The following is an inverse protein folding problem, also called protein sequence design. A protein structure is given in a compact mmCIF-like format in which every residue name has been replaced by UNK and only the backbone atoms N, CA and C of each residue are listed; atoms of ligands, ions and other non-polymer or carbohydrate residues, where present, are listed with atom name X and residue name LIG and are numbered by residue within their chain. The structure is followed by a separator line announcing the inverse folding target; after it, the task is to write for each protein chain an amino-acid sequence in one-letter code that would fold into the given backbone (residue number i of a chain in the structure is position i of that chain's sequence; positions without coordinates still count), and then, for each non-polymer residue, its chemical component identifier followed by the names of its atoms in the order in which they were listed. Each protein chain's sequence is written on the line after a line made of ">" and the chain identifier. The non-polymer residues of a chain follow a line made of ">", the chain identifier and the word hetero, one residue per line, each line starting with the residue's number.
data_IF_721502636929
#
_entry.id   IF_721502636929
#
_cell.length_a   1.000
_cell.length_b   1.000
_cell.length_c   1.000
_cell.angle_alpha   90.00
_cell.angle_beta   90.00
_cell.angle_gamma   90.00
#
_symmetry.space_group_name_H-M   'P 1'
#
loop_
_entity.id
_entity.type
_entity.pdbx_description
1 polymer ?
#
# COMPACT_ATOMS: atom_id res chain seq x y z
N UNK A 1 13.78 0.63 2.51
CA UNK A 1 13.30 -0.42 2.70
C UNK A 1 12.75 -0.50 0.97
N UNK A 2 12.38 -1.91 0.85
CA UNK A 2 11.79 -2.23 -0.58
C UNK A 2 10.94 -3.11 -0.73
N UNK A 3 9.78 -3.01 -1.51
CA UNK A 3 8.98 -4.61 -2.11
C UNK A 3 9.26 -4.08 -3.39
N UNK A 4 9.15 -5.25 -4.52
CA UNK A 4 8.69 -5.34 -5.33
C UNK A 4 7.08 -5.36 -5.91
N UNK A 5 7.40 -5.17 -7.62
CA UNK A 5 5.75 -5.22 -8.24
C UNK A 5 6.22 -6.64 -9.14
N UNK A 6 5.49 -6.61 -10.37
CA UNK A 6 5.43 -7.80 -10.92
C UNK A 6 6.48 -7.69 -11.96
N UNK A 7 7.00 -6.38 -12.48
CA UNK A 7 8.14 -5.76 -13.20
C UNK A 7 9.57 -6.46 -12.60
N UNK A 8 9.75 -6.08 -11.63
CA UNK A 8 11.09 -6.71 -10.57
C UNK A 8 10.73 -7.91 -10.22
N UNK A 9 9.45 -8.67 -9.99
CA UNK A 9 9.15 -9.98 -9.76
C UNK A 9 9.67 -10.90 -11.45
N UNK A 10 9.29 -10.20 -12.34
CA UNK A 10 10.14 -10.65 -13.45
C UNK A 10 9.07 -11.63 -14.42
N UNK A 11 7.88 -11.70 -14.62
CA UNK A 11 6.48 -11.92 -15.31
C UNK A 11 5.23 -11.05 -14.84
N UNK A 12 4.53 -10.11 -16.10
CA UNK A 12 3.27 -9.87 -15.32
C UNK A 12 2.65 -10.26 -15.00
N UNK A 13 2.23 -9.82 -13.96
CA UNK A 13 0.68 -10.11 -13.08
C UNK A 13 1.07 -11.53 -12.68
N UNK A 14 2.39 -12.20 -12.32
CA UNK A 14 2.76 -13.28 -11.80
C UNK A 14 2.40 -13.57 -10.71
N UNK A 15 2.16 -14.74 -10.00
CA UNK A 15 2.44 -14.84 -8.35
C UNK A 15 2.55 -16.43 -8.04
N UNK A 16 2.49 -16.96 -7.44
CA UNK A 16 2.94 -18.11 -6.58
C UNK A 16 3.34 -19.30 -7.26
N UNK A 17 2.75 -19.03 -8.73
CA UNK A 17 2.95 -20.51 -9.72
C UNK A 17 4.03 -20.46 -10.72
N UNK A 18 4.65 -18.99 -10.79
CA UNK A 18 5.68 -18.96 -11.85
C UNK A 18 6.93 -19.29 -10.90
N UNK A 19 7.49 -20.31 -11.67
CA UNK A 19 8.65 -21.48 -11.97
C UNK A 19 9.95 -20.82 -11.18
N UNK A 20 10.41 -19.29 -11.45
CA UNK A 20 11.26 -18.56 -11.09
C UNK A 20 11.06 -17.50 -10.08
N UNK A 21 10.00 -17.77 -8.80
CA UNK A 21 10.56 -17.03 -7.97
C UNK A 21 10.84 -17.41 -7.23
N UNK A 22 12.10 -17.74 -6.44
CA UNK A 22 12.63 -17.99 -5.59
C UNK A 22 14.04 -17.63 -6.40
N UNK A 23 14.04 -17.45 -7.60
CA UNK A 23 15.49 -16.52 -8.23
C UNK A 23 15.21 -15.44 -8.31
N UNK A 24 13.82 -14.86 -8.64
CA UNK A 24 14.06 -13.73 -8.26
C UNK A 24 13.82 -12.97 -7.28
N UNK A 25 13.34 -13.46 -6.10
CA UNK A 25 13.71 -13.38 -4.48
C UNK A 25 15.05 -13.24 -4.51
N UNK A 26 16.00 -14.15 -4.08
CA UNK A 26 17.21 -13.64 -4.33
C UNK A 26 17.95 -12.89 -4.98
N UNK A 27 17.82 -12.33 -6.65
CA UNK A 27 18.22 -11.75 -6.91
C UNK A 27 17.68 -10.07 -6.29
N UNK A 28 16.55 -10.19 -6.06
CA UNK A 28 16.02 -9.05 -5.28
C UNK A 28 16.68 -8.42 -3.81
N UNK A 29 16.55 -9.24 -3.30
CA UNK A 29 17.85 -9.65 -1.73
C UNK A 29 18.44 -9.01 -1.94
N UNK A 30 19.34 -9.74 -3.02
CA UNK A 30 20.35 -9.30 -3.42
C UNK A 30 21.21 -7.93 -3.56
N UNK A 31 19.72 -7.12 -4.25
CA UNK A 31 20.26 -6.10 -4.73
C UNK A 31 19.88 -4.92 -3.80
N UNK A 32 18.72 -4.90 -3.13
CA UNK A 32 18.39 -4.14 -2.38
C UNK A 32 18.26 -4.57 -0.89
N UNK A 33 19.00 -5.56 -0.33
CA UNK A 33 19.34 -6.26 0.84
C UNK A 33 17.99 -6.52 1.57
N UNK A 34 17.61 -6.49 2.77
CA UNK A 34 16.52 -6.71 3.33
C UNK A 34 16.35 -8.15 4.10
N UNK A 35 15.30 -8.86 4.77
CA UNK A 35 15.73 -9.28 5.95
C UNK A 35 15.37 -10.75 4.88
N UNK A 36 16.42 -11.79 5.38
CA UNK A 36 15.96 -13.13 5.17
C UNK A 36 14.87 -13.67 5.48
N UNK A 37 13.05 -13.66 4.52
CA UNK A 37 12.41 -15.40 4.69
C UNK A 37 12.10 -16.01 3.63
N UNK A 38 11.76 -16.99 4.16
CA UNK A 38 11.73 -17.98 3.25
C UNK A 38 10.29 -17.89 2.46
N UNK A 39 9.97 -16.85 2.51
CA UNK A 39 8.17 -16.97 1.51
C UNK A 39 7.37 -15.43 1.24
N UNK A 40 8.72 -14.68 0.62
CA UNK A 40 8.58 -13.48 0.19
C UNK A 40 9.75 -12.41 0.76
N UNK A 41 9.41 -11.05 0.28
CA UNK A 41 9.69 -10.05 0.63
C UNK A 41 8.84 -9.36 0.88
N UNK A 42 8.93 -8.98 2.00
CA UNK A 42 8.46 -8.21 2.99
C UNK A 42 8.75 -7.60 4.52
N UNK A 43 8.67 -6.53 5.14
CA UNK A 43 9.65 -5.78 6.24
C UNK A 43 8.28 -4.84 6.75
N UNK A 44 8.55 -4.44 8.11
CA UNK A 44 8.40 -3.37 8.99
C UNK A 44 9.27 -2.52 9.72
N UNK A 45 8.95 -1.40 9.78
CA UNK A 45 9.99 -0.45 10.37
C UNK A 45 9.34 0.60 11.06
N UNK A 46 9.27 0.72 12.54
CA UNK A 46 9.36 2.01 12.77
C UNK A 46 10.32 3.34 12.80
N UNK A 47 9.50 4.53 12.84
CA UNK A 47 10.16 5.92 12.61
C UNK A 47 9.73 6.47 13.50
N UNK A 48 10.84 7.56 14.22
CA UNK A 48 10.61 8.61 15.40
C UNK A 48 10.59 7.79 16.60
N UNK A 49 10.59 8.62 17.45
CA UNK A 49 10.70 8.62 19.36
C UNK A 49 8.83 8.32 19.41
N UNK A 50 8.60 7.33 20.96
CA UNK A 50 7.68 7.40 21.12
C UNK A 50 6.65 8.43 21.37
N UNK A 51 5.52 7.97 20.80
CA UNK A 51 4.53 9.31 20.87
C UNK A 51 4.33 9.77 19.20
N UNK A 52 5.24 10.16 18.74
CA UNK A 52 5.45 10.69 17.29
C UNK A 52 5.72 9.28 16.50
N UNK A 53 5.45 8.20 16.82
CA UNK A 53 6.04 7.11 15.74
C UNK A 53 4.82 6.68 14.81
N UNK A 54 5.97 6.96 13.44
CA UNK A 54 5.72 5.84 12.06
C UNK A 54 5.69 4.63 12.59
N UNK A 55 4.43 3.30 12.37
CA UNK A 55 5.15 2.01 11.55
C UNK A 55 4.94 1.80 10.01
N UNK A 56 5.95 1.67 9.17
CA UNK A 56 6.09 1.22 7.95
C UNK A 56 5.98 -0.24 7.79
N UNK A 57 5.06 -0.78 6.72
CA UNK A 57 4.90 -2.10 6.37
C UNK A 57 4.76 -2.08 5.27
N UNK A 58 5.49 -2.79 4.02
CA UNK A 58 5.44 -2.84 2.98
C UNK A 58 5.05 -4.78 2.89
N UNK A 59 4.37 -4.87 2.27
CA UNK A 59 3.58 -6.22 1.75
C UNK A 59 4.11 -6.51 0.70
N UNK A 60 4.51 -8.11 0.58
CA UNK A 60 4.70 -8.80 -1.13
C UNK A 60 3.51 -9.36 -1.12
N UNK A 61 3.05 -8.59 -2.44
CA UNK A 61 2.11 -8.87 -3.26
C UNK A 61 2.00 -9.45 -4.35
N UNK A 62 3.22 -10.18 -4.58
CA UNK A 62 3.45 -11.20 -5.60
C UNK A 62 3.94 -12.54 -5.14
N UNK A 63 5.15 -12.64 -4.48
CA UNK A 63 5.53 -14.23 -4.27
C UNK A 63 4.49 -15.23 -3.35
N UNK A 64 3.37 -14.91 -3.26
CA UNK A 64 2.41 -16.33 -2.38
C UNK A 64 1.05 -16.05 -3.25
N UNK A 65 1.23 -15.40 -4.08
CA UNK A 65 -0.02 -14.23 -4.71
C UNK A 65 -0.69 -15.22 -6.40
N UNK A 66 -1.92 -15.96 -5.37
CA UNK A 66 -3.00 -17.12 -6.28
C UNK A 66 -3.13 -16.03 -7.81
N UNK A 67 -3.85 -17.03 -8.43
CA UNK A 67 -4.75 -16.07 -9.70
C UNK A 67 -5.43 -15.62 -9.12
N UNK A 68 -6.69 -14.40 -9.71
CA UNK A 68 -7.29 -13.66 -9.41
C UNK A 68 -8.56 -14.62 -9.06
N UNK A 69 -9.31 -13.87 -8.23
CA UNK A 69 -10.40 -14.47 -7.87
C UNK A 69 -11.70 -14.34 -6.63
N UNK A 70 -12.12 -15.11 -6.67
CA UNK A 70 -13.37 -15.12 -5.29
C UNK A 70 -12.68 -15.37 -3.98
N UNK A 71 -11.45 -16.72 -4.36
CA UNK A 71 -10.87 -17.53 -3.10
C UNK A 71 -9.90 -17.49 -3.37
N UNK A 72 -9.01 -16.10 -4.04
CA UNK A 72 -7.39 -16.19 -4.47
C UNK A 72 -7.23 -15.59 -2.92
N UNK A 73 -5.82 -15.89 -2.43
CA UNK A 73 -5.03 -15.47 -1.48
C UNK A 73 -3.96 -14.36 -2.18
N UNK A 74 -3.50 -13.15 -1.10
CA UNK A 74 -2.48 -12.29 -1.79
C UNK A 74 -1.23 -12.74 -1.31
N UNK A 75 -1.29 -13.05 0.12
CA UNK A 75 -0.11 -12.68 0.67
C UNK A 75 0.23 -14.28 1.61
N UNK A 76 -0.18 -15.15 1.45
CA UNK A 76 -0.15 -16.63 1.99
C UNK A 76 -0.20 -16.53 3.38
N UNK A 77 -0.34 -17.80 4.28
CA UNK A 77 -0.26 -17.50 5.32
C UNK A 77 0.88 -17.37 6.58
N UNK A 78 2.17 -17.34 5.98
CA UNK A 78 3.06 -16.96 6.63
C UNK A 78 3.50 -14.96 6.67
N UNK A 79 2.88 -14.82 5.61
CA UNK A 79 2.92 -13.29 5.51
C UNK A 79 1.75 -12.85 5.98
N UNK A 80 0.28 -13.50 5.87
CA UNK A 80 -0.68 -13.14 6.82
C UNK A 80 -0.83 -13.06 8.46
N UNK A 81 0.14 -13.92 9.05
CA UNK A 81 0.22 -14.26 10.56
C UNK A 81 1.42 -13.28 10.89
N UNK A 82 2.52 -13.00 10.26
CA UNK A 82 3.41 -11.71 10.92
C UNK A 82 2.60 -10.59 10.53
N UNK A 83 1.82 -10.17 9.37
CA UNK A 83 1.18 -8.95 9.16
C UNK A 83 -0.31 -8.84 10.51
N UNK A 84 -0.45 -9.36 10.71
CA UNK A 84 -1.30 -9.17 12.05
C UNK A 84 -0.45 -9.39 13.58
N UNK A 85 1.04 -9.90 13.94
CA UNK A 85 1.71 -9.81 14.56
C UNK A 85 2.36 -8.24 14.60
N UNK A 86 2.43 -7.66 13.53
CA UNK A 86 2.98 -6.49 13.23
C UNK A 86 2.07 -5.11 13.21
N UNK A 87 0.64 -5.66 13.36
CA UNK A 87 -0.68 -4.63 13.68
C UNK A 87 -0.47 -4.65 14.76
N UNK A 88 -0.45 -5.91 15.46
CA UNK A 88 -0.75 -5.73 17.07
C UNK A 88 0.81 -5.24 18.11
N UNK A 89 1.78 -4.49 17.08
CA UNK A 89 2.59 -4.36 18.05
C UNK A 89 2.16 -2.92 18.71
N UNK A 90 2.41 -2.61 19.67
CA UNK A 90 2.10 -1.50 20.20
C UNK A 90 2.67 -0.70 20.17
N UNK A 91 2.95 0.44 20.28
CA UNK A 91 3.63 2.12 19.90
C UNK A 91 3.37 2.96 18.51
N UNK A 92 3.17 2.79 17.73
CA UNK A 92 3.03 3.85 16.54
C UNK A 92 1.73 4.47 16.55
N UNK A 93 1.99 5.78 16.45
CA UNK A 93 0.62 6.75 16.36
C UNK A 93 -0.34 6.33 14.88
N UNK A 94 0.72 6.41 13.65
CA UNK A 94 0.49 6.47 12.20
C UNK A 94 1.12 4.86 11.78
N UNK A 95 0.48 3.94 10.90
CA UNK A 95 0.61 2.92 10.35
C UNK A 95 0.67 3.10 8.78
N UNK A 96 1.32 2.95 8.11
CA UNK A 96 1.86 3.07 6.59
C UNK A 96 1.74 1.52 6.05
N UNK A 97 0.83 1.28 5.28
CA UNK A 97 0.94 -0.07 4.84
C UNK A 97 1.27 0.04 2.97
N UNK A 98 2.60 -0.15 2.93
CA UNK A 98 3.18 -0.15 0.90
C UNK A 98 2.57 -1.24 0.70
N UNK A 99 1.67 -1.63 -0.69
CA UNK A 99 1.32 -2.48 -1.47
C UNK A 99 1.53 -2.63 -2.81
N UNK A 100 2.22 -3.32 -3.57
CA UNK A 100 1.94 -2.83 -4.77
C UNK A 100 1.02 -2.86 -5.84
N UNK A 101 -0.21 -3.21 -5.96
CA UNK A 101 -1.07 -2.84 -6.29
C UNK A 101 -2.19 -2.06 -5.78
N UNK A 102 -2.90 -1.62 -6.52
CA UNK A 102 -3.84 -0.19 -5.15
C UNK A 102 -4.68 -1.02 -4.65
N UNK A 103 -5.53 -0.70 -3.75
CA UNK A 103 -5.87 -1.70 -2.10
C UNK A 103 -7.50 -1.22 -2.04
N UNK A 104 -7.98 0.40 -2.63
CA UNK A 104 -9.09 0.61 -2.14
C UNK A 104 -9.98 0.46 -3.65
N UNK A 105 -9.45 0.62 -4.51
CA UNK A 105 -9.76 0.65 -5.93
C UNK A 105 -10.63 -0.56 -5.85
N UNK A 106 -11.62 -0.95 -7.05
CA UNK A 106 -12.17 -1.84 -7.38
C UNK A 106 -12.92 -1.65 -8.61
N UNK A 107 -12.96 -0.61 -9.69
CA UNK A 107 -13.60 -0.58 -11.18
C UNK A 107 -13.15 -0.69 -12.44
N UNK A 108 -11.78 -0.36 -12.37
CA UNK A 108 -10.48 -0.61 -13.20
C UNK A 108 -10.07 -2.01 -13.34
N UNK A 109 -9.87 -2.30 -14.95
CA UNK A 109 -9.31 -3.88 -15.35
C UNK A 109 -8.51 -4.39 -14.94
N UNK A 110 -7.46 -3.67 -14.46
CA UNK A 110 -6.09 -3.71 -13.79
C UNK A 110 -5.80 -4.58 -12.38
N UNK A 111 -4.82 -5.17 -12.05
CA UNK A 111 -4.69 -5.41 -11.00
C UNK A 111 -4.94 -4.18 -9.54
N UNK A 112 -5.56 -5.46 -8.42
CA UNK A 112 -6.10 -4.75 -7.46
C UNK A 112 -6.27 -5.30 -6.07
N UNK A 113 -6.20 -5.12 -5.14
CA UNK A 113 -7.01 -6.20 -4.08
C UNK A 113 -8.69 -6.25 -4.44
N UNK A 114 -9.54 -5.51 -5.32
CA UNK A 114 -10.07 -5.98 -5.37
C UNK A 114 -10.74 -7.22 -6.80
N UNK A 115 -9.73 -7.60 -7.17
CA UNK A 115 -10.13 -8.64 -8.13
C UNK A 115 -9.62 -10.22 -7.10
N UNK A 116 -9.50 -9.79 -5.68
CA UNK A 116 -9.20 -10.44 -4.07
C UNK A 116 -10.28 -10.69 -3.36
N UNK A 117 -11.38 -10.47 -3.48
CA UNK A 117 -12.50 -9.64 -2.48
C UNK A 117 -12.27 -10.39 -1.06
N UNK A 118 -12.02 -12.17 -1.06
CA UNK A 118 -11.90 -12.31 -0.10
C UNK A 118 -10.28 -11.78 1.15
N UNK A 119 -9.31 -11.95 0.03
CA UNK A 119 -7.90 -10.99 1.14
C UNK A 119 -8.37 -10.05 1.47
N UNK A 120 -8.89 -8.99 0.56
CA UNK A 120 -8.77 -7.33 0.52
C UNK A 120 -10.29 -7.48 2.04
N UNK A 121 -10.98 -8.19 2.12
CA UNK A 121 -11.94 -8.35 3.25
C UNK A 121 -11.33 -8.87 4.16
N UNK A 122 -10.39 -9.62 4.47
CA UNK A 122 -9.34 -10.18 5.32
C UNK A 122 -8.42 -8.94 6.24
N UNK A 123 -7.73 -8.46 4.91
CA UNK A 123 -7.33 -7.23 5.23
C UNK A 123 -7.99 -6.30 6.44
N UNK A 124 -8.69 -5.97 5.96
CA UNK A 124 -9.75 -4.61 6.64
C UNK A 124 -10.28 -5.60 8.14
N UNK A 125 -10.19 -6.51 8.04
CA UNK A 125 -10.75 -7.02 9.32
C UNK A 125 -9.55 -7.31 10.06
N UNK A 126 -8.32 -7.84 9.79
CA UNK A 126 -7.01 -7.68 10.29
C UNK A 126 -6.66 -6.39 10.55
N UNK A 127 -6.78 -5.58 9.85
CA UNK A 127 -6.89 -3.93 11.04
C UNK A 127 -7.66 -3.30 11.65
N UNK A 128 -8.95 -3.91 11.62
CA UNK A 128 -10.49 -3.59 12.92
C UNK A 128 -9.65 -4.22 14.08
N UNK A 129 -9.54 -5.87 13.95
CA UNK A 129 -9.12 -6.64 15.03
C UNK A 129 -7.66 -6.16 15.25
N UNK A 130 -6.65 -5.89 15.22
CA UNK A 130 -5.85 -5.46 15.96
C UNK A 130 -5.20 -3.90 16.80
N UNK A 131 -6.97 -3.64 16.06
CA UNK A 131 -6.84 -1.83 16.70
C UNK A 131 -5.24 -0.86 16.14
N UNK A 132 -5.14 -1.62 15.13
CA UNK A 132 -4.19 -0.60 14.66
C UNK A 132 -4.58 0.81 14.28
N UNK A 133 -3.78 1.99 15.05
CA UNK A 133 -4.22 3.60 14.78
C UNK A 133 -4.07 3.96 13.25
N UNK A 134 -4.31 4.92 12.51
CA UNK A 134 -3.68 5.15 11.51
C UNK A 134 -3.47 4.68 10.23
N UNK A 135 -4.31 3.88 9.75
CA UNK A 135 -3.78 2.85 8.69
C UNK A 135 -4.15 4.07 7.53
N UNK A 136 -3.20 4.18 6.72
CA UNK A 136 -2.90 4.30 5.47
C UNK A 136 -2.19 3.53 4.46
N UNK A 137 -2.97 3.62 3.21
CA UNK A 137 -2.45 2.84 2.30
C UNK A 137 -1.59 3.81 1.37
N UNK A 138 -0.05 3.32 1.12
CA UNK A 138 0.59 3.97 -0.50
C UNK A 138 0.42 3.01 -1.30
N UNK A 139 0.46 3.03 -2.49
CA UNK A 139 0.27 1.88 -3.52
C UNK A 139 0.71 2.51 -4.89
N UNK A 140 1.14 1.37 -6.07
CA UNK A 140 1.81 1.44 -7.62
C UNK A 140 0.84 1.33 -8.53
N UNK A 141 1.49 0.06 -9.06
CA UNK A 141 1.10 -0.26 -10.50
C UNK A 141 0.45 0.56 -11.90
N UNK A 142 -0.14 1.90 -11.30
CA UNK A 142 -0.76 2.12 -12.27
C UNK A 142 -0.73 3.35 -13.34
N UNK A 143 0.87 3.85 -12.70
CA UNK A 143 1.47 4.31 -13.70
C UNK A 143 0.85 5.82 -13.65
N UNK A 144 0.04 6.02 -12.97
CA UNK A 144 -0.50 7.48 -12.24
C UNK A 144 -0.57 7.91 -11.19
N UNK A 145 -1.08 8.88 -10.50
CA UNK A 145 -1.23 9.21 -9.45
C UNK A 145 -3.17 9.56 -8.79
N UNK A 146 -3.35 9.30 -7.78
CA UNK A 146 -4.69 9.58 -7.21
C UNK A 146 -4.91 9.58 -5.69
N UNK A 147 -5.44 9.72 -4.70
CA UNK A 147 -6.10 9.20 -3.81
C UNK A 147 -7.34 8.89 -3.55
N UNK A 148 -7.40 7.73 -2.95
CA UNK A 148 -8.82 6.84 -2.79
C UNK A 148 -9.26 7.30 -1.44
N UNK A 149 -10.32 7.40 -0.81
CA UNK A 149 -11.01 7.04 0.35
C UNK A 149 -12.47 6.44 0.70
N UNK A 150 -12.39 5.47 1.30
CA UNK A 150 -13.45 4.84 2.06
C UNK A 150 -13.53 5.24 3.34
N UNK A 151 -14.72 6.03 3.10
CA UNK A 151 -15.21 6.77 4.71
C UNK A 151 -15.86 5.63 5.73
N UNK A 152 -16.84 5.06 5.25
CA UNK A 152 -17.37 4.18 5.97
C UNK A 152 -16.99 2.49 5.68
N UNK A 153 -15.71 2.86 6.70
CA UNK A 153 -14.48 1.40 6.29
C UNK A 153 -15.06 0.43 7.58
N UNK A 154 -14.99 -0.78 7.54
CA UNK A 154 -15.70 -1.64 8.47
C UNK A 154 -14.29 -1.35 9.69
N UNK A 155 -12.86 -0.63 9.67
CA UNK A 155 -12.18 -0.61 10.53
C UNK A 155 -12.23 0.26 11.46
N UNK A 156 -13.82 1.20 10.97
CA UNK A 156 -13.99 2.56 12.43
C UNK A 156 -13.59 3.81 12.01
N UNK A 157 -12.48 3.81 11.08
CA UNK A 157 -12.32 5.32 10.77
C UNK A 157 -11.83 4.92 9.17
N UNK A 158 -11.72 7.01 8.14
CA UNK A 158 -11.78 6.47 7.00
C UNK A 158 -10.38 5.69 6.48
N UNK A 159 -10.51 4.90 5.17
CA UNK A 159 -8.77 4.29 5.21
C UNK A 159 -9.28 5.15 3.50
N UNK A 160 -7.25 5.50 3.48
CA UNK A 160 -7.22 6.31 2.21
C UNK A 160 -5.99 5.39 1.64
N UNK A 161 -5.70 5.36 0.85
CA UNK A 161 -5.10 4.60 -0.81
C UNK A 161 -4.47 5.63 -1.11
N UNK A 162 -3.03 6.21 -1.33
CA UNK A 162 -2.14 6.89 -1.91
C UNK A 162 -1.74 6.21 -3.27
N UNK A 163 -2.36 6.26 -4.09
CA UNK A 163 -1.49 5.67 -5.56
C UNK A 163 -0.25 6.76 -5.99
N UNK A 164 0.70 6.63 -5.77
CA UNK A 164 1.95 7.64 -6.31
C UNK A 164 2.94 6.33 -7.51
N UNK A 165 2.42 6.20 -8.92
CA UNK A 165 2.97 5.10 -9.48
C UNK A 165 3.62 5.81 -11.04
N UNK A 166 3.80 7.20 -11.31
CA UNK A 166 4.05 7.85 -12.09
C UNK A 166 5.17 8.39 -12.46
N UNK A 167 6.64 7.75 -11.84
CA UNK A 167 8.25 7.98 -11.31
C UNK A 167 8.39 7.88 -12.64
N UNK A 168 8.57 7.22 -13.54
CA UNK A 168 9.56 7.08 -15.26
C UNK A 168 8.35 6.94 -15.66
N UNK A 169 7.34 6.13 -15.71
CA UNK A 169 6.27 5.73 -16.74
C UNK A 169 4.94 6.83 -16.42
N UNK A 170 4.04 7.35 -17.64
CA UNK A 170 2.99 8.01 -17.09
C UNK A 170 2.52 7.06 -18.37
N UNK A 171 0.83 6.41 -17.58
CA UNK A 171 0.02 5.61 -18.43
C UNK A 171 -1.10 6.29 -19.72
N UNK A 172 -1.03 5.38 -20.38
CA UNK A 172 -2.11 6.41 -21.86
C UNK A 172 -3.26 6.68 -21.28
N UNK A 173 -3.69 6.19 -19.93
CA UNK A 173 -5.43 6.49 -19.49
C UNK A 173 -5.32 8.03 -19.07
N UNK A 174 -6.18 8.77 -19.53
CA UNK A 174 -6.59 10.02 -19.20
C UNK A 174 -7.10 9.66 -18.05
N UNK A 175 -8.37 8.98 -18.28
CA UNK A 175 -9.60 8.81 -17.05
C UNK A 175 -9.06 7.56 -17.15
N UNK A 176 -10.25 7.13 -15.28
CA UNK A 176 -10.24 5.86 -15.05
C UNK A 176 -11.05 5.95 -14.14
N UNK A 177 -12.45 4.98 -14.10
CA UNK A 177 -13.12 5.12 -13.60
C UNK A 177 -12.66 4.55 -11.81
N UNK A 178 -12.98 5.59 -10.57
CA UNK A 178 -12.97 4.91 -9.33
C UNK A 178 -13.65 5.82 -8.73
N UNK A 179 -14.41 5.29 -7.80
CA UNK A 179 -15.98 6.13 -7.15
C UNK A 179 -15.36 6.47 -5.64
N UNK A 180 -14.30 5.76 -5.57
CA UNK A 180 -13.73 6.57 -4.13
C UNK A 180 -12.57 7.45 -3.93
N UNK A 181 -11.88 8.00 -5.24
CA UNK A 181 -11.46 8.88 -5.82
C UNK A 181 -11.94 10.41 -5.26
N UNK A 182 -10.65 10.80 -4.12
CA UNK A 182 -10.92 12.28 -3.64
C UNK A 182 -9.89 13.25 -4.37
N UNK A 183 -10.73 14.10 -5.23
CA UNK A 183 -9.69 15.09 -5.93
C UNK A 183 -9.61 14.23 -7.36
N UNK A 184 -8.82 14.94 -8.22
CA UNK A 184 -8.72 14.50 -9.68
C UNK A 184 -7.76 13.25 -9.83
N UNK A 185 -7.21 12.63 -11.17
CA UNK A 185 -6.36 11.51 -11.42
C UNK A 185 -5.37 12.41 -11.80
N UNK A 186 -3.87 12.41 -11.65
CA UNK A 186 -2.73 12.50 -11.86
C UNK A 186 -2.03 11.63 -12.79
N UNK A 187 -2.27 11.94 -14.48
CA UNK A 187 -1.83 11.39 -15.23
C UNK A 187 -0.59 12.24 -15.79
N UNK A 188 0.98 12.19 -14.77
CA UNK A 188 1.82 13.10 -15.51
C UNK A 188 2.55 11.99 -14.23
N UNK A 189 3.91 12.64 -14.31
CA UNK A 189 5.32 12.40 -13.84
C UNK A 189 5.00 12.75 -12.33
N UNK A 190 5.05 11.88 -11.37
CA UNK A 190 4.34 12.17 -10.16
C UNK A 190 5.55 11.48 -8.97
N UNK A 191 5.25 11.82 -7.62
CA UNK A 191 5.64 11.41 -6.67
C UNK A 191 4.99 11.86 -4.93
N UNK A 192 4.75 10.40 -4.44
CA UNK A 192 3.46 11.12 -3.08
C UNK A 192 4.58 11.53 -2.02
N UNK A 193 4.02 12.38 -1.05
CA UNK A 193 4.26 12.45 0.02
C UNK A 193 3.50 12.42 1.75
N UNK A 194 3.57 11.69 2.71
CA UNK A 194 2.64 11.53 3.90
C UNK A 194 3.81 12.65 4.64
N UNK A 195 3.19 13.56 5.12
CA UNK A 195 3.72 14.69 6.27
C UNK A 195 2.79 14.63 7.72
N UNK A 196 3.40 14.38 8.63
CA UNK A 196 2.66 14.55 9.75
C UNK A 196 2.91 15.76 10.69
N UNK A 197 2.26 16.73 11.06
CA UNK A 197 2.53 17.94 11.66
C UNK A 197 2.59 17.47 13.17
N UNK A 198 3.68 16.98 14.17
CA UNK A 198 3.51 16.72 15.16
C UNK A 198 3.32 17.80 15.96
N UNK A 199 3.46 19.32 15.72
CA UNK A 199 3.39 20.65 16.54
C UNK A 199 1.75 20.89 17.18
N UNK A 200 0.90 20.24 16.37
CA UNK A 200 -0.32 20.57 16.72
C UNK A 200 -1.08 19.70 18.00
N UNK A 201 -1.85 20.03 18.74
CA UNK A 201 -2.38 18.88 19.74
C UNK A 201 -3.25 17.79 19.28
N UNK A 202 -3.47 17.91 18.37
CA UNK A 202 -4.39 16.57 17.43
C UNK A 202 -3.38 16.97 16.33
N UNK A 203 -2.17 16.02 15.98
CA UNK A 203 -1.43 16.10 14.31
C UNK A 203 -2.41 15.84 13.24
N UNK A 204 -1.96 16.60 12.67
CA UNK A 204 -2.16 16.92 11.26
C UNK A 204 -1.83 15.44 10.06
N UNK A 205 -2.10 14.72 9.54
CA UNK A 205 -1.64 13.59 8.40
C UNK A 205 -1.93 14.59 6.86
N UNK A 206 -1.19 14.76 6.19
CA UNK A 206 -1.48 15.28 4.83
C UNK A 206 -0.99 14.15 4.23
N UNK A 207 -1.97 13.52 2.93
CA UNK A 207 -1.63 12.92 2.09
C UNK A 207 -1.54 13.50 0.52
N UNK A 208 -0.30 13.63 0.39
CA UNK A 208 0.26 14.52 -1.12
C UNK A 208 0.84 13.44 -2.68
N UNK A 209 0.28 14.02 -3.43
CA UNK A 209 0.79 13.73 -4.76
C UNK A 209 1.20 15.11 -5.72
N UNK A 210 2.75 15.24 -5.93
CA UNK A 210 3.56 15.84 -6.20
C UNK A 210 4.00 15.91 -7.91
N UNK A 211 3.62 16.69 -8.77
CA UNK A 211 4.36 16.75 -10.00
C UNK A 211 6.28 16.81 -9.75
N UNK A 212 6.53 16.18 -10.77
CA UNK A 212 8.29 16.37 -11.02
C UNK A 212 8.89 17.59 -11.08
N UNK A 213 7.89 19.23 -10.63
CA UNK A 213 8.51 19.76 -10.23
C UNK A 213 8.53 20.16 -8.90
N UNK A 214 7.93 19.20 -8.17
CA UNK A 214 7.42 19.25 -6.57
C UNK A 214 6.14 20.10 -6.52
N UNK A 215 5.52 20.97 -7.37
CA UNK A 215 4.46 21.42 -6.80
C UNK A 215 2.90 20.12 -6.42
N UNK A 216 2.13 20.65 -5.44
CA UNK A 216 1.49 19.58 -5.29
C UNK A 216 0.15 19.74 -5.58
N UNK A 217 -0.14 18.54 -6.63
CA UNK A 217 -1.28 17.98 -7.76
C UNK A 217 -2.41 17.94 -6.95
N UNK A 218 -2.05 16.79 -6.15
CA UNK A 218 -3.21 16.80 -4.89
C UNK A 218 -3.07 16.74 -3.67
N UNK A 219 -3.68 17.13 -2.72
CA UNK A 219 -3.43 17.03 -1.26
C UNK A 219 -5.04 16.57 -0.45
N UNK A 220 -5.34 15.46 0.20
CA UNK A 220 -5.99 15.63 1.37
C UNK A 220 -5.11 15.49 2.84
N UNK A 221 -6.01 16.07 3.55
CA UNK A 221 -5.45 16.37 5.27
C UNK A 221 -6.64 15.82 6.21
N UNK A 222 -6.17 15.30 6.95
CA UNK A 222 -7.06 14.87 8.36
C UNK A 222 -6.54 14.89 9.52
N UNK A 223 -6.99 14.97 10.56
CA UNK A 223 -6.58 14.91 11.93
C UNK A 223 -6.39 13.50 12.38
N UNK A 224 -5.07 13.19 13.08
CA UNK A 224 -4.70 11.89 13.45
C UNK A 224 -5.59 11.10 14.05
N UNK A 225 -6.50 11.73 15.10
CA UNK A 225 -7.94 11.42 15.80
C UNK A 225 -8.90 10.90 15.21
N UNK A 226 -9.00 11.09 13.82
CA UNK A 226 -10.03 11.09 12.68
C UNK A 226 -9.45 9.17 12.38
N UNK A 227 -7.98 8.83 12.10
CA UNK A 227 -8.04 7.90 11.58
C UNK A 227 -7.36 6.71 12.35
#
# INVERSE_FOLDING_TARGET
>A
MAVWDDHDYGLNDAGKNWERKSEAKKAFTEFWGGEARADGVYSSRDFGPAGKRIRVVLLDTRFNRDDPGPNGDILGGGQWNWLEGELRRPGAELTVIGSSIQVLANQHRFEKWGNFPKSKDRLFRVIRESKARGVVFVTGDRHNGEISCQKDSIVGYPLYDVTSSGLTEVSSLREETNSLRVGNLVNAQNFGTITVDWSLPDPVVSLELHDAGGNIREKVSTPLSQL
#
